data_IF_081795156455
#
_entry.id   IF_081795156455
#
_cell.length_a   1.000
_cell.length_b   1.000
_cell.length_c   1.000
_cell.angle_alpha   90.00
_cell.angle_beta   90.00
_cell.angle_gamma   90.00
#
_symmetry.space_group_name_H-M   'P 1'
#
loop_
_entity.id
_entity.type
_entity.pdbx_description
1 polymer ?
#
# COMPACT_ATOMS: atom_id res chain seq x y z
N UNK A 1 -0.03 -32.37 -29.90
CA UNK A 1 -0.58 -32.23 -28.44
C UNK A 1 0.19 -32.28 -27.51
N UNK A 2 1.49 -32.28 -27.24
CA UNK A 2 2.71 -32.05 -26.20
C UNK A 2 2.32 -30.69 -25.79
N UNK A 3 2.31 -29.23 -26.63
CA UNK A 3 2.79 -27.97 -26.15
C UNK A 3 0.94 -28.12 -25.37
N UNK A 4 -0.01 -28.45 -25.82
CA UNK A 4 -1.55 -28.09 -25.26
C UNK A 4 -1.70 -28.75 -23.98
N UNK A 5 -1.09 -30.09 -23.47
CA UNK A 5 -1.29 -30.61 -21.84
C UNK A 5 0.23 -29.76 -21.12
N UNK A 6 0.94 -29.42 -21.95
CA UNK A 6 1.74 -28.74 -21.30
C UNK A 6 1.24 -26.80 -20.50
N UNK A 7 0.47 -26.55 -21.72
CA UNK A 7 -0.30 -24.96 -21.49
C UNK A 7 -1.69 -25.36 -20.03
N UNK A 8 -2.18 -26.59 -20.63
CA UNK A 8 -3.36 -26.55 -19.37
C UNK A 8 -2.45 -26.72 -18.10
N UNK A 9 -1.63 -27.75 -17.94
CA UNK A 9 -1.24 -27.99 -16.47
C UNK A 9 -0.31 -26.56 -16.17
N UNK A 10 0.17 -25.74 -16.48
CA UNK A 10 0.53 -24.35 -16.10
C UNK A 10 -0.48 -23.86 -15.75
N UNK A 11 -1.51 -23.37 -16.58
CA UNK A 11 -3.05 -22.83 -15.87
C UNK A 11 -3.10 -23.63 -14.75
N UNK A 12 -3.80 -24.83 -14.53
CA UNK A 12 -4.33 -25.45 -13.45
C UNK A 12 -3.32 -24.93 -12.71
N UNK A 13 -2.18 -25.54 -12.59
CA UNK A 13 -0.69 -25.42 -11.13
C UNK A 13 -1.38 -23.43 -10.60
N UNK A 14 -1.35 -22.37 -11.57
CA UNK A 14 -1.48 -21.24 -11.46
C UNK A 14 -3.16 -20.91 -10.45
N UNK A 15 -4.44 -21.66 -11.75
CA UNK A 15 -5.44 -21.80 -11.33
C UNK A 15 -5.44 -22.18 -9.50
N UNK A 16 -4.79 -23.02 -9.00
CA UNK A 16 -4.61 -23.93 -7.87
C UNK A 16 -3.91 -23.13 -6.80
N UNK A 17 -3.13 -22.21 -7.11
CA UNK A 17 -2.51 -21.36 -6.15
C UNK A 17 -3.21 -19.79 -5.95
N UNK A 18 -4.33 -19.55 -7.14
CA UNK A 18 -5.06 -18.46 -6.85
C UNK A 18 -6.38 -19.09 -6.00
N UNK A 19 -6.52 -20.30 -5.99
CA UNK A 19 -7.63 -21.30 -5.17
C UNK A 19 -7.19 -21.07 -3.24
N UNK A 20 -6.14 -21.90 -3.54
CA UNK A 20 -5.54 -22.04 -1.82
C UNK A 20 -5.22 -20.69 -1.30
N UNK A 21 -4.40 -19.64 -2.18
CA UNK A 21 -4.66 -18.66 -1.22
C UNK A 21 -5.99 -17.41 -1.37
N UNK A 22 -7.29 -17.92 -1.68
CA UNK A 22 -8.57 -17.09 -1.64
C UNK A 22 -9.32 -17.98 -0.75
N UNK A 23 -8.88 -19.32 -0.34
CA UNK A 23 -9.61 -20.11 0.54
C UNK A 23 -8.69 -20.08 2.08
N UNK A 24 -7.68 -19.48 2.08
CA UNK A 24 -6.72 -19.76 3.31
C UNK A 24 -6.85 -17.71 3.70
N UNK A 25 -7.63 -17.23 3.02
CA UNK A 25 -8.27 -15.57 3.02
C UNK A 25 -9.06 -15.68 3.95
N UNK A 26 -10.08 -16.68 3.18
CA UNK A 26 -11.16 -16.45 3.82
C UNK A 26 -11.91 -17.08 4.73
N UNK A 27 -11.37 -18.12 5.69
CA UNK A 27 -10.78 -18.20 6.73
C UNK A 27 -10.47 -17.08 8.03
N UNK A 28 -10.17 -15.82 7.36
CA UNK A 28 -9.95 -14.69 8.09
C UNK A 28 -11.21 -13.87 8.35
N UNK A 29 -11.96 -14.17 7.41
CA UNK A 29 -13.56 -12.83 7.20
C UNK A 29 -14.20 -12.78 8.51
N UNK A 30 -14.19 -14.35 9.48
CA UNK A 30 -14.88 -14.02 10.93
C UNK A 30 -14.41 -12.76 11.24
N UNK A 31 -12.99 -12.41 11.55
CA UNK A 31 -12.59 -11.93 12.45
C UNK A 31 -12.81 -10.90 12.72
N UNK A 32 -12.95 -9.60 13.72
CA UNK A 32 -12.86 -8.30 13.57
C UNK A 32 -11.73 -7.60 14.17
N UNK A 33 -11.46 -6.24 12.96
CA UNK A 33 -9.68 -5.89 13.22
C UNK A 33 -10.41 -4.48 14.01
N UNK A 34 -9.13 -4.23 14.71
CA UNK A 34 -9.43 -3.12 15.92
C UNK A 34 -10.16 -1.52 15.23
N UNK A 35 -9.86 -1.59 14.08
CA UNK A 35 -10.29 -0.32 13.27
C UNK A 35 -11.15 -0.08 12.87
N UNK A 36 -12.36 -1.26 12.79
CA UNK A 36 -13.55 -1.49 12.37
C UNK A 36 -14.68 -0.91 12.75
N UNK A 37 -14.47 -0.44 13.99
CA UNK A 37 -15.69 0.86 14.66
C UNK A 37 -15.36 2.27 14.14
N UNK A 38 -14.18 2.40 13.96
CA UNK A 38 -13.58 3.90 13.35
C UNK A 38 -14.18 3.96 11.96
N UNK A 39 -13.91 2.75 11.28
CA UNK A 39 -14.33 2.96 9.93
C UNK A 39 -16.23 2.94 10.28
N UNK A 40 -17.16 1.92 10.79
CA UNK A 40 -18.65 2.23 10.50
C UNK A 40 -18.68 3.18 11.13
N UNK A 41 -18.26 3.89 11.91
CA UNK A 41 -18.56 5.34 12.83
C UNK A 41 -18.51 6.53 11.15
N UNK A 42 -17.13 6.43 10.73
CA UNK A 42 -16.92 7.48 9.77
C UNK A 42 -18.14 7.33 8.61
N UNK A 43 -18.32 6.04 8.42
CA UNK A 43 -19.42 5.13 7.74
C UNK A 43 -21.08 6.38 7.96
N UNK A 44 -21.47 6.10 9.53
CA UNK A 44 -22.36 6.39 9.65
C UNK A 44 -22.69 8.07 9.24
N UNK A 45 -21.67 8.57 10.29
CA UNK A 45 -21.10 9.78 10.46
C UNK A 45 -21.73 10.25 8.23
N UNK A 46 -21.19 9.71 7.44
CA UNK A 46 -20.98 10.44 6.02
C UNK A 46 -22.09 9.83 5.59
N UNK A 47 -23.39 8.67 5.81
CA UNK A 47 -24.09 8.93 5.45
C UNK A 47 -25.47 9.66 6.29
N UNK A 48 -25.25 10.43 7.07
CA UNK A 48 -26.07 11.19 8.21
C UNK A 48 -25.80 12.63 7.80
N UNK A 49 -24.76 12.97 6.76
CA UNK A 49 -24.91 13.83 6.12
C UNK A 49 -23.55 15.07 7.01
N UNK A 50 -23.17 13.91 8.39
CA UNK A 50 -21.82 14.44 9.05
C UNK A 50 -20.50 14.37 8.29
N UNK A 51 -19.82 15.49 8.55
CA UNK A 51 -18.49 15.31 8.30
C UNK A 51 -17.84 14.42 8.79
N UNK A 52 -17.41 12.94 9.23
CA UNK A 52 -16.62 12.12 9.67
C UNK A 52 -15.59 12.91 9.80
N UNK A 53 -14.46 13.56 9.24
CA UNK A 53 -13.36 13.95 9.67
C UNK A 53 -13.52 15.08 10.98
N UNK A 54 -14.55 14.94 11.48
CA UNK A 54 -14.44 15.84 12.56
C UNK A 54 -14.47 15.09 14.25
N UNK A 55 -14.88 14.05 13.86
CA UNK A 55 -14.09 12.97 15.29
C UNK A 55 -13.06 12.42 14.49
N UNK A 56 -12.36 12.39 13.58
CA UNK A 56 -10.65 12.10 13.11
C UNK A 56 -10.15 12.88 14.22
N UNK A 57 -10.27 14.30 13.73
CA UNK A 57 -9.46 15.37 13.75
C UNK A 57 -9.27 15.39 15.81
N UNK A 58 -10.91 15.33 16.31
CA UNK A 58 -10.71 15.46 17.40
C UNK A 58 -9.75 14.12 18.51
N UNK A 59 -10.20 12.95 17.97
CA UNK A 59 -9.60 12.12 18.69
C UNK A 59 -7.96 12.07 18.27
N UNK A 60 -7.66 12.84 17.53
CA UNK A 60 -6.11 12.92 17.09
C UNK A 60 -5.56 14.11 18.00
N UNK A 61 -6.38 15.17 18.57
CA UNK A 61 -5.67 16.10 19.67
C UNK A 61 -5.91 15.55 20.88
N UNK A 62 -6.24 14.58 21.29
CA UNK A 62 -6.37 14.34 22.72
C UNK A 62 -5.68 13.21 22.84
N UNK A 63 -4.70 13.11 23.72
CA UNK A 63 -2.88 12.38 24.18
C UNK A 63 -3.37 11.23 24.88
N UNK A 64 -4.85 11.87 25.27
CA UNK A 64 -4.90 10.08 26.48
C UNK A 64 -5.91 9.00 26.34
N UNK A 65 -5.90 8.72 24.90
CA UNK A 65 -6.18 7.53 24.02
C UNK A 65 -5.56 7.31 22.65
N UNK A 66 -4.01 6.97 22.88
CA UNK A 66 -3.36 6.81 21.45
C UNK A 66 -4.30 5.65 20.56
N UNK A 67 -5.38 4.88 21.08
CA UNK A 67 -5.40 3.50 20.45
C UNK A 67 -6.41 3.48 19.48
N UNK A 68 -7.35 4.64 19.79
CA UNK A 68 -8.67 4.80 19.29
C UNK A 68 -9.36 6.49 18.60
N UNK A 69 -8.46 6.37 17.34
CA UNK A 69 -8.68 7.13 16.50
C UNK A 69 -9.44 7.07 15.13
N UNK A 70 -10.24 8.54 14.77
CA UNK A 70 -10.95 7.80 13.59
C UNK A 70 -10.38 7.81 12.27
N UNK A 71 -11.09 8.01 11.50
CA UNK A 71 -10.79 7.69 9.89
C UNK A 71 -10.14 8.62 9.75
N UNK A 72 -8.72 8.58 9.75
CA UNK A 72 -7.47 9.09 8.59
C UNK A 72 -7.28 9.13 7.39
N UNK A 73 -7.57 9.03 6.18
CA UNK A 73 -7.28 8.14 5.13
C UNK A 73 -8.49 9.15 4.44
N UNK A 74 -7.36 9.19 2.82
CA UNK A 74 -8.53 9.87 1.88
C UNK A 74 -10.36 9.14 1.52
N UNK A 75 -10.76 9.86 1.18
CA UNK A 75 -12.38 9.20 1.30
C UNK A 75 -12.36 7.62 0.29
N UNK A 76 -11.30 7.58 -0.71
CA UNK A 76 -12.08 6.04 -1.59
C UNK A 76 -12.46 4.62 -0.37
N UNK A 77 -11.78 4.68 0.71
CA UNK A 77 -12.04 3.48 1.36
C UNK A 77 -13.14 3.98 2.13
N UNK A 78 -13.88 5.32 2.56
CA UNK A 78 -14.96 5.12 3.41
C UNK A 78 -15.83 5.31 2.09
N UNK A 79 -16.11 5.24 0.70
CA UNK A 79 -17.01 5.11 -0.12
C UNK A 79 -17.26 3.58 -0.54
N UNK A 80 -16.30 3.01 -0.50
CA UNK A 80 -16.47 1.51 -0.55
C UNK A 80 -16.73 0.63 0.70
N UNK A 81 -16.97 1.05 2.15
CA UNK A 81 -16.71 1.17 3.13
C UNK A 81 -18.85 1.32 3.26
N UNK A 82 -19.14 2.62 2.77
CA UNK A 82 -20.17 3.04 3.12
C UNK A 82 -21.33 2.51 2.59
N UNK A 83 -20.72 2.13 0.35
CA UNK A 83 -21.86 1.03 -0.22
C UNK A 83 -21.88 -0.52 0.68
N UNK A 84 -20.76 -1.36 1.32
CA UNK A 84 -20.46 -2.30 1.67
C UNK A 84 -21.71 -2.08 2.94
N UNK A 85 -21.90 -1.31 4.02
CA UNK A 85 -22.82 -1.00 5.56
C UNK A 85 -24.45 -0.92 4.53
N UNK A 86 -24.38 -0.21 3.86
CA UNK A 86 -25.57 -0.47 3.09
C UNK A 86 -26.13 -1.84 2.99
N UNK A 87 -25.32 -2.44 2.22
CA UNK A 87 -25.54 -3.81 1.44
C UNK A 87 -25.78 -4.31 2.96
N UNK A 88 -25.13 -4.65 4.37
CA UNK A 88 -24.79 -5.09 5.11
C UNK A 88 -26.27 -5.03 6.11
N UNK A 89 -26.53 -3.47 5.76
CA UNK A 89 -28.39 -3.03 6.78
C UNK A 89 -28.88 -3.89 5.72
N UNK A 90 -29.42 -3.89 4.78
CA UNK A 90 -30.03 -4.71 4.04
C UNK A 90 -30.26 -6.15 3.95
N UNK A 91 -28.67 -6.77 3.77
CA UNK A 91 -28.97 -8.50 3.75
C UNK A 91 -28.61 -8.79 5.01
N UNK A 92 -28.55 -8.04 5.99
CA UNK A 92 -28.12 -9.01 7.24
C UNK A 92 -26.96 -9.77 7.48
N UNK A 93 -26.07 -9.47 6.47
CA UNK A 93 -25.08 -9.82 6.78
C UNK A 93 -24.07 -8.93 7.27
N UNK A 94 -23.09 -9.58 8.05
CA UNK A 94 -21.85 -8.40 9.02
C UNK A 94 -21.28 -7.43 8.14
N UNK A 95 -20.89 -5.65 8.43
CA UNK A 95 -20.69 -5.34 7.23
C UNK A 95 -19.01 -5.29 7.45
N UNK A 96 -18.34 -5.94 8.89
CA UNK A 96 -17.14 -6.61 8.61
C UNK A 96 -16.46 -7.53 7.32
N UNK A 97 -17.89 -8.61 7.32
CA UNK A 97 -16.79 -9.83 6.42
C UNK A 97 -17.18 -9.02 4.98
N UNK A 98 -18.08 -8.10 5.15
CA UNK A 98 -18.76 -7.39 3.26
C UNK A 98 -17.17 -6.84 3.11
N UNK A 99 -16.84 -5.46 4.04
CA UNK A 99 -15.41 -4.77 3.75
C UNK A 99 -14.76 -5.40 3.46
N UNK A 100 -14.64 -7.08 4.09
CA UNK A 100 -13.52 -7.26 3.18
C UNK A 100 -13.19 -7.97 1.73
N UNK A 101 -14.10 -8.24 1.11
CA UNK A 101 -14.68 -8.31 -0.39
C UNK A 101 -13.72 -7.65 -1.09
N UNK A 102 -13.79 -6.14 -1.46
CA UNK A 102 -12.97 -5.67 -2.28
C UNK A 102 -11.55 -5.81 -1.75
N UNK A 103 -11.46 -5.61 -0.66
CA UNK A 103 -9.54 -5.86 -0.23
C UNK A 103 -8.97 -7.37 -1.05
N UNK A 104 -9.84 -8.38 -0.97
CA UNK A 104 -10.01 -10.09 -1.07
C UNK A 104 -9.40 -9.88 -2.63
N UNK A 105 -10.40 -9.47 -3.66
CA UNK A 105 -10.23 -8.99 -5.13
C UNK A 105 -9.00 -7.93 -5.25
N UNK A 106 -8.77 -7.37 -4.56
CA UNK A 106 -7.72 -6.56 -5.10
C UNK A 106 -6.37 -6.97 -4.71
N UNK A 107 -6.16 -8.29 -3.17
CA UNK A 107 -5.00 -8.92 -3.35
C UNK A 107 -4.99 -10.19 -4.63
N UNK A 108 -6.18 -10.80 -5.04
CA UNK A 108 -6.16 -11.28 -6.46
C UNK A 108 -6.13 -10.77 -7.73
N UNK A 109 -5.96 -9.50 -7.30
CA UNK A 109 -6.03 -8.80 -8.83
C UNK A 109 -4.72 -8.31 -9.14
N UNK A 110 -3.80 -8.52 -7.85
CA UNK A 110 -2.33 -7.90 -7.70
C UNK A 110 -1.26 -9.21 -8.47
N UNK A 111 -1.90 -10.44 -7.84
CA UNK A 111 -1.66 -11.60 -8.92
C UNK A 111 -1.41 -11.67 -10.29
N UNK A 112 -3.07 -11.55 -10.73
CA UNK A 112 -3.70 -11.44 -11.95
C UNK A 112 -2.74 -10.65 -12.72
N UNK A 113 -2.39 -9.47 -11.93
CA UNK A 113 -1.22 -8.41 -13.01
C UNK A 113 -0.01 -9.06 -13.00
N UNK A 114 0.81 -10.15 -11.75
CA UNK A 114 1.74 -10.43 -12.08
C UNK A 114 1.74 -11.63 -12.89
N UNK A 115 0.41 -12.01 -13.03
CA UNK A 115 0.33 -13.32 -14.39
C UNK A 115 0.85 -12.68 -15.80
N UNK A 116 -0.14 -11.46 -15.63
CA UNK A 116 0.06 -10.75 -16.59
C UNK A 116 1.91 -10.16 -17.66
N UNK A 117 2.36 -10.10 -16.41
CA UNK A 117 3.50 -9.44 -16.47
C UNK A 117 4.61 -10.62 -16.54
N UNK A 118 4.29 -11.92 -16.12
CA UNK A 118 5.80 -12.82 -16.15
C UNK A 118 5.07 -13.95 -17.14
N UNK A 119 3.72 -14.28 -16.84
CA UNK A 119 2.61 -15.89 -18.18
C UNK A 119 3.86 -15.86 -19.24
N UNK A 120 3.68 -14.85 -20.08
CA UNK A 120 4.44 -15.67 -21.06
C UNK A 120 5.81 -14.95 -21.49
N UNK A 121 7.13 -14.12 -20.31
CA UNK A 121 8.12 -14.18 -20.41
C UNK A 121 8.98 -15.19 -19.74
N UNK A 122 8.56 -15.86 -18.55
CA UNK A 122 8.87 -16.95 -17.72
C UNK A 122 8.30 -17.47 -16.78
N UNK A 123 7.41 -18.50 -16.47
CA UNK A 123 6.95 -19.26 -15.79
C UNK A 123 7.30 -19.56 -14.53
N UNK A 124 8.49 -19.93 -14.52
CA UNK A 124 9.30 -20.32 -13.17
C UNK A 124 8.90 -18.83 -12.07
N UNK A 125 9.47 -17.96 -12.68
CA UNK A 125 9.49 -16.55 -12.13
C UNK A 125 8.07 -15.78 -11.74
N UNK A 126 6.79 -16.56 -12.67
CA UNK A 126 5.64 -16.19 -12.62
C UNK A 126 5.39 -16.99 -11.13
N UNK A 127 5.91 -18.36 -10.92
CA UNK A 127 5.58 -19.10 -10.19
C UNK A 127 6.11 -18.12 -8.21
N UNK A 128 7.38 -18.05 -8.43
CA UNK A 128 8.03 -17.64 -7.52
C UNK A 128 7.53 -15.86 -7.07
N UNK A 129 6.90 -15.10 -8.40
CA UNK A 129 5.95 -14.29 -7.86
C UNK A 129 4.71 -14.30 -7.10
N UNK A 130 4.39 -15.15 -7.48
CA UNK A 130 2.93 -15.57 -7.10
C UNK A 130 3.12 -16.00 -5.16
N UNK A 131 3.88 -16.84 -5.53
CA UNK A 131 3.96 -17.85 -3.93
C UNK A 131 4.69 -16.38 -2.90
N UNK A 132 5.37 -15.32 -3.54
CA UNK A 132 6.32 -14.12 -2.66
C UNK A 132 4.94 -13.61 -2.00
N UNK A 133 3.98 -13.25 -2.98
CA UNK A 133 2.90 -11.95 -3.01
C UNK A 133 1.75 -13.28 -2.40
N UNK A 134 1.38 -14.26 -2.23
CA UNK A 134 -0.26 -15.03 -1.64
C UNK A 134 0.34 -15.51 0.18
N UNK A 135 1.55 -15.70 -0.31
CA UNK A 135 2.60 -16.35 0.82
C UNK A 135 3.47 -15.52 1.60
N UNK A 136 2.81 -14.35 1.90
CA UNK A 136 4.33 -13.02 2.10
C UNK A 136 4.20 -13.17 3.25
N UNK A 137 5.04 -13.23 4.51
CA UNK A 137 5.39 -13.05 5.51
C UNK A 137 4.55 -12.47 6.61
N UNK A 138 3.66 -11.55 6.67
CA UNK A 138 2.94 -10.76 7.17
C UNK A 138 1.54 -12.16 6.94
N UNK A 139 1.35 -12.48 6.33
CA UNK A 139 0.42 -13.83 6.90
C UNK A 139 0.09 -14.76 6.93
N UNK A 140 1.69 -14.89 6.65
CA UNK A 140 2.34 -16.45 7.69
C UNK A 140 2.16 -16.21 9.26
N UNK A 141 3.00 -15.01 9.64
CA UNK A 141 3.02 -14.62 10.87
C UNK A 141 2.05 -14.39 12.00
N UNK A 142 1.03 -13.52 11.33
CA UNK A 142 0.11 -13.01 12.02
C UNK A 142 -1.02 -13.73 11.98
N UNK A 143 -1.37 -14.84 10.72
CA UNK A 143 -2.75 -15.62 11.00
C UNK A 143 -3.55 -14.44 10.65
N UNK A 144 -3.49 -13.81 9.19
CA UNK A 144 -4.53 -12.70 9.78
C UNK A 144 -4.25 -12.02 8.07
N UNK A 145 -5.65 -11.79 7.63
CA UNK A 145 -5.48 -11.09 6.16
C UNK A 145 -5.17 -9.37 6.73
N UNK A 146 -4.81 -9.03 5.24
CA UNK A 146 -4.54 -7.39 5.28
C UNK A 146 -5.29 -6.85 5.34
N UNK A 147 -6.43 -5.84 6.09
CA UNK A 147 -7.47 -5.30 5.97
C UNK A 147 -7.98 -4.48 5.17
N UNK A 148 -6.90 -3.69 4.85
CA UNK A 148 -7.07 -2.52 3.50
C UNK A 148 -5.74 -2.57 2.69
N UNK A 149 -4.54 -2.88 3.02
CA UNK A 149 -3.18 -2.45 2.34
C UNK A 149 -3.28 -3.05 0.89
N UNK A 150 -3.96 -4.27 0.36
CA UNK A 150 -3.89 -4.77 -1.08
C UNK A 150 -4.53 -3.93 -1.98
N UNK A 151 -5.64 -3.29 -1.30
CA UNK A 151 -6.83 -2.52 -2.08
C UNK A 151 -5.47 -1.31 -3.13
N UNK A 152 -4.98 -0.22 -2.42
CA UNK A 152 -3.42 0.57 -2.70
C UNK A 152 -2.70 -0.10 -3.63
N UNK A 153 -2.33 -1.19 -3.06
CA UNK A 153 -1.04 -2.06 -3.94
C UNK A 153 -1.77 -2.13 -5.29
N UNK A 154 -2.72 -2.42 -5.55
CA UNK A 154 -3.58 -2.83 -6.96
C UNK A 154 -3.67 -1.90 -7.56
N UNK A 155 -4.26 -0.83 -7.24
CA UNK A 155 -4.32 0.68 -8.21
C UNK A 155 -3.02 0.95 -8.18
N UNK A 156 -2.27 1.06 -7.45
CA UNK A 156 -0.58 1.57 -7.78
C UNK A 156 -0.10 0.63 -8.92
N UNK A 157 -0.40 -0.46 -8.64
CA UNK A 157 0.66 -1.42 -10.00
C UNK A 157 -0.47 -1.47 -10.97
N UNK A 158 -1.70 -0.89 -10.92
CA UNK A 158 -2.37 -0.63 -12.01
C UNK A 158 -1.97 0.64 -12.89
N UNK A 159 -2.09 1.52 -11.90
CA UNK A 159 -1.38 2.66 -12.56
C UNK A 159 0.52 2.51 -12.73
N UNK A 160 1.07 2.14 -12.54
CA UNK A 160 2.19 1.30 -13.37
C UNK A 160 2.22 0.80 -14.53
N UNK A 161 1.01 -0.04 -14.57
CA UNK A 161 0.46 -0.52 -16.03
C UNK A 161 0.25 -0.27 -17.36
N UNK A 162 -0.55 0.95 -16.51
CA UNK A 162 -0.70 1.94 -17.44
C UNK A 162 0.10 2.94 -18.25
N UNK A 163 1.16 3.69 -16.84
CA UNK A 163 1.82 4.27 -17.35
C UNK A 163 2.93 4.52 -18.50
N UNK A 164 2.79 5.23 -19.67
CA UNK A 164 3.43 5.28 -20.69
C UNK A 164 2.64 4.37 -22.11
N UNK A 165 1.47 3.81 -21.36
CA UNK A 165 0.35 3.21 -22.66
C UNK A 165 -0.69 4.35 -22.97
N UNK A 166 -1.58 5.15 -21.64
CA UNK A 166 -2.29 5.53 -20.93
C UNK A 166 -2.19 6.67 -19.97
N UNK A 167 -2.05 7.75 -20.45
CA UNK A 167 -1.89 8.90 -19.26
C UNK A 167 -3.06 9.19 -18.31
N UNK A 168 -4.25 8.77 -18.56
CA UNK A 168 -5.84 9.21 -18.45
C UNK A 168 -5.84 8.53 -17.24
N UNK A 169 -5.53 7.05 -17.63
CA UNK A 169 -6.15 5.54 -16.86
C UNK A 169 -4.77 5.69 -15.55
N UNK A 170 -3.47 5.89 -16.38
CA UNK A 170 -2.10 6.22 -15.22
C UNK A 170 -2.25 7.12 -14.07
N UNK A 171 -3.10 8.40 -14.49
CA UNK A 171 -3.33 9.31 -13.70
C UNK A 171 -4.61 9.22 -12.66
N UNK A 172 -5.48 8.48 -13.42
CA UNK A 172 -6.59 8.27 -12.44
C UNK A 172 -6.52 7.42 -11.57
N UNK A 173 -5.60 6.05 -11.57
CA UNK A 173 -5.07 5.05 -10.70
C UNK A 173 -4.43 5.30 -9.77
N UNK A 174 -3.39 6.32 -10.18
CA UNK A 174 -2.71 6.80 -9.28
C UNK A 174 -3.39 7.57 -8.03
N UNK A 175 -4.40 8.64 -8.69
CA UNK A 175 -5.35 9.21 -7.84
C UNK A 175 -6.00 8.07 -7.00
N UNK A 176 -6.61 6.91 -7.42
CA UNK A 176 -7.50 6.20 -6.38
C UNK A 176 -6.40 5.30 -5.30
N UNK A 177 -5.11 5.52 -6.15
CA UNK A 177 -4.15 4.51 -5.31
C UNK A 177 -4.29 6.03 -3.86
N UNK A 178 -4.02 6.79 -3.82
CA UNK A 178 -3.56 8.23 -3.19
C UNK A 178 -4.61 8.17 -2.20
N UNK A 179 -5.53 8.15 -2.59
CA UNK A 179 -7.15 8.18 -2.23
C UNK A 179 -7.34 7.10 -0.99
N UNK A 180 -6.78 5.49 -1.49
CA UNK A 180 -6.95 4.45 -0.86
C UNK A 180 -5.81 4.66 0.35
N UNK A 181 -4.70 5.52 -0.16
CA UNK A 181 -3.73 5.36 0.64
C UNK A 181 -2.00 5.88 0.34
N UNK A 182 -2.25 7.38 1.22
CA UNK A 182 -1.24 8.35 0.63
C UNK A 182 0.64 8.40 0.03
N UNK A 183 0.45 7.14 0.53
CA UNK A 183 2.12 6.23 0.03
C UNK A 183 2.24 6.72 -1.26
N UNK A 184 1.36 6.53 -2.31
CA UNK A 184 1.61 6.02 -3.30
C UNK A 184 2.01 7.67 -4.18
N UNK A 185 1.54 8.64 -3.57
CA UNK A 185 2.13 9.84 -3.98
C UNK A 185 3.96 10.28 -3.87
N UNK A 186 4.29 9.27 -3.67
CA UNK A 186 5.71 9.15 -3.94
C UNK A 186 6.46 8.70 -4.96
N UNK A 187 5.59 8.31 -6.30
CA UNK A 187 5.68 8.11 -7.20
C UNK A 187 5.36 9.18 -8.52
N UNK A 188 4.67 10.43 -8.16
CA UNK A 188 4.64 11.60 -8.49
C UNK A 188 5.08 11.60 -9.39
N UNK A 189 6.56 12.17 -9.05
CA UNK A 189 7.88 12.78 -10.29
C UNK A 189 8.32 11.64 -10.95
N UNK A 190 8.19 10.10 -10.98
CA UNK A 190 8.37 9.47 -11.82
C UNK A 190 7.50 9.14 -13.08
N UNK A 191 6.01 9.34 -12.24
CA UNK A 191 5.17 9.53 -13.19
C UNK A 191 4.79 10.41 -14.34
N UNK A 192 5.47 11.74 -13.96
CA UNK A 192 5.46 12.99 -14.73
C UNK A 192 6.36 12.81 -15.67
N UNK A 193 7.89 12.35 -15.11
CA UNK A 193 8.66 12.23 -16.26
C UNK A 193 8.57 10.93 -17.37
N UNK A 194 7.69 10.18 -16.76
CA UNK A 194 7.40 8.49 -18.42
C UNK A 194 6.14 9.07 -18.66
N UNK A 195 5.08 9.49 -17.98
CA UNK A 195 4.29 10.18 -18.88
C UNK A 195 4.32 10.58 -20.58
N UNK A 196 3.44 10.06 -21.44
CA UNK A 196 3.76 10.66 -22.46
C UNK A 196 3.10 11.90 -22.94
N UNK A 197 2.16 12.30 -22.02
CA UNK A 197 1.49 13.70 -22.25
C UNK A 197 1.41 13.94 -20.25
N UNK A 198 2.20 14.58 -19.62
CA UNK A 198 2.00 14.64 -18.36
C UNK A 198 0.98 15.64 -17.80
N UNK A 199 0.55 16.57 -18.40
CA UNK A 199 -0.70 17.56 -18.40
C UNK A 199 -1.61 16.43 -18.66
N UNK A 200 -1.94 15.57 -18.88
CA UNK A 200 -3.18 14.48 -19.18
C UNK A 200 -3.19 13.69 -17.49
N UNK A 201 -2.18 13.11 -17.50
CA UNK A 201 -1.49 12.32 -16.04
C UNK A 201 -2.36 13.12 -14.91
N UNK A 202 -1.77 14.69 -14.82
CA UNK A 202 -2.52 15.92 -14.06
C UNK A 202 -3.40 16.18 -13.51
N UNK A 203 -3.87 16.24 -15.17
CA UNK A 203 -5.51 16.57 -15.05
C UNK A 203 -6.39 15.73 -14.66
N UNK A 204 -5.71 13.95 -14.90
CA UNK A 204 -6.98 12.94 -14.68
C UNK A 204 -6.77 12.57 -13.35
N UNK A 205 -5.60 12.84 -12.67
CA UNK A 205 -5.47 12.77 -11.25
C UNK A 205 -6.22 13.81 -10.33
N UNK A 206 -6.12 15.04 -10.39
CA UNK A 206 -6.50 16.09 -10.01
C UNK A 206 -8.20 15.79 -9.91
N UNK A 207 -8.71 15.61 -11.59
CA UNK A 207 -10.40 15.29 -11.72
C UNK A 207 -10.85 14.24 -10.77
N UNK A 208 -10.25 13.11 -10.85
CA UNK A 208 -10.90 11.85 -9.59
C UNK A 208 -10.63 12.11 -8.47
N UNK A 209 -9.01 13.28 -8.11
CA UNK A 209 -9.14 13.56 -6.50
C UNK A 209 -10.32 14.58 -6.30
N UNK A 210 -10.76 15.49 -6.61
CA UNK A 210 -11.55 16.44 -6.20
C UNK A 210 -13.10 15.93 -6.81
N UNK A 211 -13.19 14.82 -7.70
CA UNK A 211 -14.41 14.31 -7.31
C UNK A 211 -14.36 13.29 -6.80
N UNK A 212 -13.83 12.92 -5.97
CA UNK A 212 -13.70 11.44 -5.00
C UNK A 212 -13.82 12.89 -3.48
N UNK A 213 -13.68 14.18 -3.14
CA UNK A 213 -13.74 15.27 -2.90
C UNK A 213 -15.14 15.81 -2.57
N UNK A 214 -15.76 15.96 -3.37
CA UNK A 214 -17.37 16.89 -3.82
C UNK A 214 -17.76 17.20 -2.09
N UNK A 215 -17.81 15.88 -1.98
CA UNK A 215 -18.65 16.02 -0.27
C UNK A 215 -18.29 16.30 0.66
N UNK A 216 -17.28 16.85 0.66
CA UNK A 216 -16.32 17.68 1.77
C UNK A 216 -16.00 19.09 1.06
N UNK A 217 -16.60 19.44 0.14
CA UNK A 217 -16.15 20.77 -0.34
C UNK A 217 -17.42 22.08 -0.13
N UNK A 218 -18.42 21.75 0.17
CA UNK A 218 -19.68 22.57 0.67
C UNK A 218 -19.19 24.10 1.53
N UNK A 219 -18.16 23.72 2.32
CA UNK A 219 -18.29 24.80 2.77
C UNK A 219 -16.14 24.98 3.63
N UNK A 220 -15.81 26.02 3.49
CA UNK A 220 -14.45 26.16 4.25
C UNK A 220 -13.91 25.36 5.38
N UNK A 221 -15.03 25.55 6.30
CA UNK A 221 -14.89 24.79 7.53
C UNK A 221 -14.76 23.24 7.26
N UNK A 222 -15.85 22.55 6.40
CA UNK A 222 -15.89 20.94 5.73
C UNK A 222 -14.22 20.72 4.90
N UNK A 223 -14.32 21.79 4.10
CA UNK A 223 -13.00 21.42 3.71
C UNK A 223 -11.35 21.46 4.13
N UNK A 224 -11.31 22.28 5.37
CA UNK A 224 -10.39 22.66 6.05
C UNK A 224 -10.24 20.96 7.02
N UNK A 225 -11.45 21.14 7.61
CA UNK A 225 -11.64 19.50 8.31
C UNK A 225 -11.20 18.12 8.00
N UNK A 226 -12.13 17.85 6.45
CA UNK A 226 -11.46 16.81 5.58
C UNK A 226 -10.09 16.96 5.87
N UNK A 227 -9.24 18.39 4.80
CA UNK A 227 -7.93 18.47 5.23
C UNK A 227 -7.10 17.97 5.81
N UNK A 228 -7.72 18.38 7.08
CA UNK A 228 -6.90 18.23 8.66
C UNK A 228 -7.21 16.82 9.09
N UNK A 229 -8.19 16.44 8.84
CA UNK A 229 -8.45 15.08 9.09
C UNK A 229 -7.61 13.60 8.56
N UNK A 230 -7.77 14.09 7.33
CA UNK A 230 -7.31 12.92 6.02
C UNK A 230 -6.34 13.02 5.98
N UNK A 231 -5.61 14.22 5.44
CA UNK A 231 -3.79 14.50 5.44
C UNK A 231 -3.07 15.14 6.88
N UNK A 232 -3.15 16.04 7.52
CA UNK A 232 -2.34 16.67 8.15
C UNK A 232 -2.75 16.06 9.36
N UNK A 233 -3.76 15.11 10.07
CA UNK A 233 -3.19 14.49 11.58
C UNK A 233 -2.72 13.36 11.69
N UNK A 234 -1.55 12.95 10.71
CA UNK A 234 -0.43 12.09 10.81
C UNK A 234 0.77 12.91 10.81
N UNK A 235 0.83 14.14 10.97
CA UNK A 235 1.88 14.92 11.59
C UNK A 235 2.49 15.57 12.50
N UNK A 236 0.87 15.71 13.44
CA UNK A 236 1.56 15.69 15.06
C UNK A 236 1.63 14.27 15.22
N UNK A 237 1.48 13.06 14.93
CA UNK A 237 1.80 11.69 15.51
C UNK A 237 2.60 11.80 16.35
N UNK A 238 2.86 11.43 17.71
CA UNK A 238 4.30 11.06 18.38
C UNK A 238 4.53 9.57 17.16
N UNK A 239 5.85 8.91 17.37
CA UNK A 239 6.29 8.24 16.56
C UNK A 239 5.57 7.05 17.02
N UNK A 240 4.72 6.12 15.88
CA UNK A 240 4.01 5.18 15.78
C UNK A 240 4.64 3.91 15.32
N UNK A 241 4.17 3.01 15.81
CA UNK A 241 5.15 1.76 14.64
C UNK A 241 6.43 0.97 15.43
N UNK A 242 7.25 1.16 13.84
CA UNK A 242 8.45 0.51 14.85
C UNK A 242 9.29 0.80 13.46
N UNK A 243 9.69 2.27 13.22
CA UNK A 243 11.01 2.77 11.62
C UNK A 243 12.17 2.04 11.25
N UNK A 244 12.55 2.08 10.39
CA UNK A 244 13.91 0.86 10.16
C UNK A 244 15.15 1.36 10.39
N UNK A 245 14.92 2.60 10.61
CA UNK A 245 16.52 3.25 11.68
C UNK A 245 16.17 3.05 12.87
N UNK A 246 14.86 3.26 13.45
CA UNK A 246 15.09 2.14 14.86
C UNK A 246 15.00 1.03 15.35
N UNK A 247 14.78 0.05 14.58
CA UNK A 247 15.41 -0.93 14.30
C UNK A 247 16.83 -1.34 14.37
N UNK A 248 17.77 -0.75 13.03
CA UNK A 248 18.72 -0.27 13.19
C UNK A 248 19.65 -0.02 14.49
N UNK A 249 19.09 0.87 15.00
CA UNK A 249 19.25 1.86 16.06
C UNK A 249 19.62 0.83 17.58
N UNK A 250 18.20 0.37 17.57
CA UNK A 250 17.95 -0.56 18.47
C UNK A 250 18.85 -1.67 18.34
N UNK A 251 19.43 -2.52 17.30
CA UNK A 251 20.40 -3.60 17.24
C UNK A 251 21.53 -3.31 17.30
N UNK A 252 21.91 -2.05 16.48
CA UNK A 252 23.38 -1.62 16.36
C UNK A 252 24.01 -1.27 17.51
N UNK A 253 22.83 -0.64 18.63
CA UNK A 253 23.42 0.00 19.57
C UNK A 253 23.91 1.45 19.40
N UNK A 254 22.81 2.09 18.34
CA UNK A 254 23.93 3.30 17.76
C UNK A 254 22.47 4.45 17.95
N UNK A 255 22.52 5.20 19.02
CA UNK A 255 21.35 6.76 18.89
C UNK A 255 21.38 7.35 17.65
N UNK A 256 20.25 6.92 16.32
CA UNK A 256 20.29 7.84 15.46
C UNK A 256 19.17 8.89 15.37
N UNK A 257 18.63 8.92 16.74
CA UNK A 257 17.36 9.96 16.17
C UNK A 257 17.39 10.63 17.03
N UNK A 258 18.20 11.25 18.52
CA UNK A 258 18.15 12.01 19.16
C UNK A 258 18.11 13.24 18.93
N UNK A 259 19.67 12.87 17.58
CA UNK A 259 20.29 14.17 16.78
C UNK A 259 19.27 15.12 16.05
N UNK A 260 18.36 14.10 15.45
CA UNK A 260 17.09 15.00 13.88
C UNK A 260 15.87 14.67 14.50
N UNK A 261 15.09 16.11 14.36
CA UNK A 261 13.85 15.70 14.47
C UNK A 261 12.91 15.05 13.78
N UNK A 262 11.78 14.51 14.19
CA UNK A 262 10.67 13.63 13.65
C UNK A 262 10.32 13.76 12.54
N UNK A 263 10.32 15.36 12.28
CA UNK A 263 9.76 15.77 11.38
C UNK A 263 10.74 16.03 10.14
N UNK A 264 12.17 15.72 10.05
CA UNK A 264 12.73 15.91 8.92
C UNK A 264 12.56 14.26 8.55
N UNK A 265 12.39 13.34 9.16
CA UNK A 265 12.47 11.90 8.96
C UNK A 265 10.59 11.72 8.07
N UNK A 266 9.85 12.47 8.27
CA UNK A 266 8.42 12.16 8.01
C UNK A 266 8.46 13.53 6.24
N UNK A 267 9.02 14.11 6.38
CA UNK A 267 9.47 14.64 5.04
C UNK A 267 10.37 14.37 3.89
N UNK A 268 11.47 13.58 4.75
CA UNK A 268 12.64 13.01 3.93
C UNK A 268 12.20 11.68 3.27
N UNK A 269 11.22 10.90 4.06
CA UNK A 269 10.17 9.73 3.17
C UNK A 269 9.84 9.78 2.14
N UNK A 270 9.40 11.18 1.64
CA UNK A 270 8.47 11.48 0.76
C UNK A 270 9.90 12.09 -0.18
N UNK A 271 10.28 13.62 0.06
CA UNK A 271 11.03 13.66 -0.90
C UNK A 271 12.36 13.28 -1.10
N UNK A 272 13.06 12.50 -0.27
CA UNK A 272 14.29 11.80 -0.73
C UNK A 272 13.79 10.66 -1.79
N UNK A 273 12.62 9.91 -1.71
CA UNK A 273 11.96 9.49 -3.28
C UNK A 273 12.04 10.19 -4.24
N UNK A 274 11.42 11.43 -4.21
CA UNK A 274 11.71 12.21 -5.27
C UNK A 274 12.64 12.90 -6.01
N UNK A 275 13.80 12.93 -5.00
CA UNK A 275 15.15 13.58 -5.51
C UNK A 275 15.63 12.57 -6.30
N UNK A 276 15.74 10.65 -5.64
CA UNK A 276 15.69 9.70 -6.09
C UNK A 276 15.40 9.57 -7.48
N UNK A 277 14.41 9.91 -7.54
CA UNK A 277 13.66 10.00 -9.26
C UNK A 277 14.23 10.54 -10.20
N UNK A 278 14.20 12.36 -9.26
CA UNK A 278 14.94 13.56 -10.41
C UNK A 278 16.25 12.94 -10.93
N UNK A 279 17.18 12.76 -9.97
CA UNK A 279 19.10 11.96 -10.21
C UNK A 279 18.98 10.87 -11.11
N UNK A 280 18.47 10.09 -10.01
CA UNK A 280 18.16 8.55 -11.18
C UNK A 280 17.63 8.59 -12.53
N UNK A 281 16.88 9.57 -12.67
CA UNK A 281 16.38 9.47 -14.11
C UNK A 281 16.90 10.38 -14.96
N UNK A 282 17.36 11.77 -14.72
CA UNK A 282 17.95 13.17 -15.63
C UNK A 282 19.52 12.43 -15.77
N UNK A 283 20.17 12.22 -14.19
CA UNK A 283 21.62 11.66 -14.18
C UNK A 283 22.29 10.70 -14.64
N UNK A 284 21.39 9.43 -14.19
CA UNK A 284 22.24 8.09 -14.36
C UNK A 284 21.12 7.92 -15.52
N UNK A 285 19.60 8.58 -16.28
CA UNK A 285 19.52 7.63 -16.99
C UNK A 285 18.77 6.66 -16.73
N UNK A 286 18.37 6.16 -16.33
CA UNK A 286 17.53 4.95 -15.58
C UNK A 286 16.19 4.94 -15.81
N UNK A 287 16.12 3.80 -17.27
CA UNK A 287 14.19 4.14 -17.70
C UNK A 287 13.29 2.60 -16.79
N UNK A 288 14.09 2.21 -16.57
CA UNK A 288 13.14 0.98 -15.61
C UNK A 288 12.02 1.80 -14.80
N UNK A 289 10.99 1.76 -15.06
CA UNK A 289 9.85 2.11 -13.99
C UNK A 289 9.35 1.47 -12.84
N UNK A 290 9.44 0.12 -12.97
CA UNK A 290 9.55 -0.84 -11.91
C UNK A 290 10.61 -0.84 -10.42
N UNK A 291 11.47 -0.54 -11.19
CA UNK A 291 13.18 -0.02 -10.47
C UNK A 291 12.95 0.88 -9.71
N UNK A 292 12.46 2.17 -10.59
CA UNK A 292 12.46 3.36 -9.87
C UNK A 292 11.55 3.49 -8.84
N UNK A 293 10.29 3.10 -8.98
CA UNK A 293 9.51 2.86 -7.86
C UNK A 293 9.78 2.00 -6.88
N UNK A 294 10.03 0.79 -7.35
CA UNK A 294 10.86 0.15 -5.73
C UNK A 294 11.94 0.87 -4.90
N UNK A 295 12.90 1.51 -5.77
CA UNK A 295 13.55 2.73 -4.94
C UNK A 295 13.09 3.52 -4.09
N UNK A 296 12.12 4.39 -4.67
CA UNK A 296 11.37 5.43 -4.15
C UNK A 296 10.69 4.67 -3.18
N UNK A 297 10.04 3.67 -3.09
CA UNK A 297 9.54 2.70 -1.46
C UNK A 297 10.30 2.66 -0.46
N UNK A 298 11.79 2.04 -0.67
CA UNK A 298 13.19 2.06 -0.45
C UNK A 298 13.03 2.49 0.51
N UNK A 299 13.49 3.69 0.05
CA UNK A 299 13.87 5.01 0.46
C UNK A 299 12.31 5.93 1.68
N UNK A 300 11.29 5.32 0.96
CA UNK A 300 10.27 5.86 1.99
C UNK A 300 11.04 4.77 3.47
N UNK A 301 10.69 3.82 3.10
CA UNK A 301 10.86 2.49 4.43
C UNK A 301 12.04 3.10 5.43
N UNK A 302 13.16 3.36 4.52
CA UNK A 302 14.28 3.94 5.32
C UNK A 302 13.78 4.85 6.26
N UNK A 303 13.46 5.80 5.85
CA UNK A 303 13.20 7.04 6.41
C UNK A 303 11.92 7.46 7.11
N UNK A 304 10.74 6.80 6.64
CA UNK A 304 9.57 6.55 7.51
C UNK A 304 9.63 6.36 9.12
N UNK A 305 9.08 7.64 10.06
CA UNK A 305 8.56 8.06 11.27
C UNK A 305 8.24 6.99 11.62
N UNK A 306 7.18 6.48 10.97
CA UNK A 306 5.73 5.57 10.86
C UNK A 306 5.64 4.43 10.08
N UNK A 307 6.26 3.26 10.11
CA UNK A 307 6.36 2.21 9.75
C UNK A 307 5.67 1.12 10.23
N UNK A 308 4.84 0.68 9.93
CA UNK A 308 3.37 -0.61 10.36
C UNK A 308 3.94 -1.39 9.58
N UNK A 309 3.42 -2.73 10.79
CA UNK A 309 3.90 -4.36 10.09
C UNK A 309 3.07 -4.28 9.01
N UNK A 310 2.27 -3.77 8.02
CA UNK A 310 1.99 -4.16 6.72
C UNK A 310 2.61 -3.25 5.80
N UNK A 311 3.20 -2.45 5.72
CA UNK A 311 3.89 -1.38 5.22
C UNK A 311 4.87 -2.17 4.19
N UNK A 312 5.49 -2.74 4.51
CA UNK A 312 6.47 -3.55 3.47
C UNK A 312 5.55 -4.48 2.25
N UNK A 313 4.42 -4.94 2.43
CA UNK A 313 4.01 -5.50 1.49
C UNK A 313 3.38 -4.23 0.51
N UNK A 314 3.93 -3.14 0.06
CA UNK A 314 3.66 -2.34 -0.90
C UNK A 314 4.42 -2.32 -1.59
N UNK A 315 5.91 -2.90 -1.39
CA UNK A 315 7.17 -3.11 -2.00
C UNK A 315 6.78 -4.16 -2.78
N UNK A 316 6.36 -5.10 -2.84
CA UNK A 316 6.28 -6.41 -2.82
C UNK A 316 6.20 -6.93 -4.36
N UNK A 317 5.33 -6.05 -4.81
CA UNK A 317 4.91 -6.51 -6.83
C UNK A 317 5.97 -5.73 -7.06
N UNK A 318 6.22 -4.47 -7.12
CA UNK A 318 7.51 -3.31 -7.78
C UNK A 318 8.78 -4.31 -7.80
N UNK A 319 9.61 -4.63 -6.51
CA UNK A 319 10.04 -5.08 -6.08
C UNK A 319 10.42 -6.94 -7.30
N UNK A 320 9.22 -7.58 -7.56
CA UNK A 320 9.26 -8.62 -7.71
C UNK A 320 9.77 -8.66 -9.72
N UNK A 321 9.19 -7.58 -10.32
CA UNK A 321 8.86 -6.69 -11.39
C UNK A 321 10.32 -6.17 -11.70
N UNK A 322 10.81 -5.54 -10.97
CA UNK A 322 12.13 -4.58 -10.81
C UNK A 322 13.40 -6.12 -11.18
N UNK A 323 13.25 -6.81 -10.37
CA UNK A 323 14.25 -8.00 -9.96
C UNK A 323 14.62 -8.95 -11.21
N UNK A 324 12.94 -9.21 -11.83
CA UNK A 324 12.82 -9.79 -12.84
C UNK A 324 13.21 -9.13 -14.14
N UNK A 325 12.95 -7.98 -13.89
CA UNK A 325 13.97 -7.53 -15.16
C UNK A 325 15.24 -7.02 -15.17
N UNK A 326 15.99 -7.21 -13.91
CA UNK A 326 17.50 -7.14 -13.86
C UNK A 326 17.87 -8.63 -14.26
N UNK A 327 17.27 -9.28 -13.22
CA UNK A 327 17.87 -10.61 -13.27
C UNK A 327 17.27 -12.12 -13.90
N UNK A 328 16.52 -11.43 -15.24
CA UNK A 328 15.59 -12.43 -16.18
C UNK A 328 16.44 -13.42 -16.46
N UNK A 329 18.00 -12.97 -16.66
CA UNK A 329 18.82 -14.10 -17.48
C UNK A 329 19.41 -15.21 -16.11
N UNK A 330 19.16 -13.88 -14.78
CA UNK A 330 20.19 -14.82 -13.34
C UNK A 330 19.30 -15.58 -12.45
N UNK A 331 18.01 -16.47 -12.94
CA UNK A 331 17.41 -16.87 -12.45
C UNK A 331 17.18 -16.95 -11.06
N UNK A 332 19.03 -17.30 -10.41
CA UNK A 332 19.22 -18.09 -8.78
C UNK A 332 19.47 -16.61 -8.23
N UNK A 333 19.50 -15.28 -8.63
CA UNK A 333 19.73 -14.08 -7.83
C UNK A 333 18.79 -13.53 -8.10
N UNK A 334 17.68 -13.71 -9.00
CA UNK A 334 16.41 -13.36 -8.56
C UNK A 334 15.04 -14.30 -7.27
N UNK A 335 15.44 -15.71 -7.45
CA UNK A 335 14.88 -16.09 -6.21
C UNK A 335 15.31 -16.01 -4.97
N UNK A 336 17.30 -15.48 -4.96
CA UNK A 336 17.77 -15.78 -4.08
C UNK A 336 17.31 -14.16 -3.10
N UNK A 337 17.02 -12.68 -4.40
CA UNK A 337 16.88 -11.64 -3.79
C UNK A 337 15.44 -11.82 -3.12
N UNK A 338 14.49 -12.53 -3.69
CA UNK A 338 13.10 -12.75 -3.01
C UNK A 338 13.20 -13.45 -1.93
N UNK A 339 13.67 -14.66 -1.60
CA UNK A 339 13.70 -15.26 -0.66
C UNK A 339 14.75 -14.34 1.09
N UNK A 340 15.70 -13.55 0.78
CA UNK A 340 16.38 -12.74 1.36
C UNK A 340 15.31 -11.41 1.65
N UNK A 341 14.52 -10.76 0.92
CA UNK A 341 13.32 -10.23 1.45
C UNK A 341 12.19 -10.37 2.00
N UNK A 342 11.83 -11.86 1.42
CA UNK A 342 11.25 -12.38 2.54
C UNK A 342 11.57 -12.48 3.83
N UNK A 343 12.58 -13.00 4.61
CA UNK A 343 12.77 -13.60 5.59
C UNK A 343 13.40 -12.40 6.14
N UNK A 344 14.48 -10.61 5.36
CA UNK A 344 14.18 -10.09 6.25
C UNK A 344 12.87 -9.27 7.02
N UNK A 345 11.99 -9.39 5.99
CA UNK A 345 9.99 -8.72 6.31
C UNK A 345 9.76 -10.26 7.52
N UNK A 346 10.40 -11.21 7.76
CA UNK A 346 9.64 -12.10 8.22
C UNK A 346 10.26 -11.65 9.71
N UNK A 347 12.23 -11.76 9.95
CA UNK A 347 12.27 -11.18 10.77
C UNK A 347 12.12 -10.05 11.13
N UNK A 348 11.80 -8.76 10.71
CA UNK A 348 11.45 -7.78 11.16
C UNK A 348 10.02 -7.64 12.00
N UNK A 349 9.31 -8.18 11.44
CA UNK A 349 8.03 -9.02 12.02
C UNK A 349 7.71 -9.64 13.47
N UNK A 350 8.75 -10.79 13.38
CA UNK A 350 8.99 -11.41 14.57
C UNK A 350 9.33 -10.23 15.58
N UNK A 351 10.31 -9.29 15.24
CA UNK A 351 10.49 -8.28 16.49
C UNK A 351 10.18 -7.36 16.64
N UNK A 352 9.20 -6.97 15.91
CA UNK A 352 8.18 -6.24 15.78
C UNK A 352 6.80 -6.66 17.30
N UNK A 353 6.97 -7.63 17.02
CA UNK A 353 6.23 -8.13 18.27
C UNK A 353 6.31 -7.85 19.75
N UNK A 354 7.85 -8.30 20.15
CA UNK A 354 8.95 -8.05 20.85
C UNK A 354 8.87 -6.32 21.56
N UNK A 355 8.53 -4.96 20.56
CA UNK A 355 8.49 -4.10 20.65
C UNK A 355 10.15 -3.75 20.42
N UNK A 356 10.81 -3.09 19.79
CA UNK A 356 12.02 -2.70 20.16
C UNK A 356 11.81 -0.99 20.36
N UNK A 357 12.70 -0.18 21.02
CA UNK A 357 12.66 1.26 20.97
C UNK A 357 13.67 1.69 21.24
N UNK A 358 14.09 2.95 20.62
CA UNK A 358 15.29 3.69 20.86
C UNK A 358 16.54 3.26 21.84
N UNK A 359 17.35 2.56 21.52
CA UNK A 359 18.64 2.35 22.41
C UNK A 359 19.47 3.49 23.21
N UNK A 360 19.24 3.61 24.65
CA UNK A 360 19.86 4.55 25.08
C UNK A 360 21.37 3.72 26.09
N UNK A 361 22.50 4.74 25.78
CA UNK A 361 23.60 3.55 26.79
C UNK A 361 23.27 3.85 28.28
#
# INVERSE_FOLDING_TARGET
MKNKFVNITKITVIAAIFLVACMLRLDFFGGAGKDIYAYERSVEDLLSGTNPYKWTVATYSTPDDPGNHGYAYLPLLLYLNSFFYIISKLSGVSFYILSKIPILLADVGVGILLVKFLYRKNYWALLGALLFWFWNPYFFMKNNYVYTDPLPVFLSLLAFYYLEKDDVLAGAFLALAIAAKPYSLIFLPLFLFKAQRPLRLMLSTVIVGVFLSIPFLGSWNDFMTYLNGAVLVHGDRIVQGRPFLWFISYYGKIELIRIIPVKFYAYASILLGWVFIVIAFLIFKIKEKYLLGAGCLALFYFFTPVLNRTYLLWLMPLFVIALYNIFSKKQVLYYFSLLFYWGFYYVYLFYWKDGFHIWHP
#
